data_IF_020209760986
#
_entry.id   IF_020209760986
#
_cell.length_a   1.000
_cell.length_b   1.000
_cell.length_c   1.000
_cell.angle_alpha   90.00
_cell.angle_beta   90.00
_cell.angle_gamma   90.00
#
_symmetry.space_group_name_H-M   'P 1'
#
loop_
_entity.id
_entity.type
_entity.pdbx_description
1 polymer ?
#
# COMPACT_ATOMS: atom_id res chain seq x y z
N UNK A 1 -5.20 17.05 11.72
CA UNK A 1 -4.58 15.74 11.31
C UNK A 1 -3.34 15.07 10.42
N UNK A 2 -2.73 14.23 11.83
CA UNK A 2 -1.50 14.02 11.43
C UNK A 2 -1.50 13.04 9.92
N UNK A 3 0.03 12.60 9.33
CA UNK A 3 0.27 12.09 8.37
C UNK A 3 -0.33 10.76 8.37
N UNK A 4 -0.27 9.84 9.50
CA UNK A 4 -0.74 8.74 9.79
C UNK A 4 -2.51 8.66 9.74
N UNK A 5 -2.72 9.32 10.35
CA UNK A 5 -4.00 9.26 10.28
C UNK A 5 -5.15 10.09 8.75
N UNK A 6 -4.09 10.56 8.15
CA UNK A 6 -4.34 10.80 6.70
C UNK A 6 -4.28 9.71 6.03
N UNK A 7 -3.38 9.12 6.23
CA UNK A 7 -3.02 7.98 5.52
C UNK A 7 -4.02 6.86 5.85
N UNK A 8 -4.55 6.31 7.20
CA UNK A 8 -5.81 5.65 7.36
C UNK A 8 -7.06 5.97 7.04
N UNK A 9 -7.65 7.26 6.62
CA UNK A 9 -8.67 7.90 6.17
C UNK A 9 -8.70 7.24 4.90
N UNK A 10 -7.62 7.66 3.72
CA UNK A 10 -7.01 7.37 2.68
C UNK A 10 -7.76 5.48 2.41
N UNK A 11 -6.69 4.43 3.43
CA UNK A 11 -7.15 3.39 3.15
C UNK A 11 -8.65 2.59 3.09
N UNK A 12 -9.15 3.43 4.32
CA UNK A 12 -10.71 3.39 4.46
C UNK A 12 -11.21 4.04 3.22
N UNK A 13 -11.24 5.00 2.48
CA UNK A 13 -11.78 5.49 1.25
C UNK A 13 -11.64 4.68 -0.12
N UNK A 14 -10.07 4.22 0.06
CA UNK A 14 -9.98 2.86 -1.00
C UNK A 14 -10.82 1.91 -0.71
N UNK A 15 -10.89 1.39 0.22
CA UNK A 15 -12.03 0.18 0.46
C UNK A 15 -13.08 0.26 0.11
N UNK A 16 -13.81 1.30 0.57
CA UNK A 16 -15.04 1.53 0.10
C UNK A 16 -15.03 1.95 -1.89
N UNK A 17 -14.14 2.30 -2.11
CA UNK A 17 -14.22 2.45 -3.53
C UNK A 17 -14.20 1.19 -4.67
N UNK A 18 -13.28 0.27 -3.96
CA UNK A 18 -13.28 -1.25 -4.58
C UNK A 18 -14.37 -1.88 -4.08
N UNK A 19 -15.62 -1.81 -2.98
CA UNK A 19 -16.68 -2.12 -2.91
C UNK A 19 -17.51 -1.58 -3.86
N UNK A 20 -17.52 -0.34 -4.36
CA UNK A 20 -18.35 0.10 -5.19
C UNK A 20 -18.23 0.13 -6.65
N UNK A 21 -16.45 -0.25 -7.07
CA UNK A 21 -16.01 -0.76 -8.20
C UNK A 21 -16.54 -2.39 -8.35
N UNK A 22 -16.86 -3.01 -7.76
CA UNK A 22 -17.62 -4.75 -7.99
C UNK A 22 -18.71 -4.04 -8.21
N UNK A 23 -19.73 -3.64 -7.88
CA UNK A 23 -21.42 -3.13 -8.14
C UNK A 23 -21.27 -2.53 -9.39
N UNK A 24 -20.57 -1.24 -9.44
CA UNK A 24 -20.38 -0.52 -10.90
C UNK A 24 -19.03 -0.31 -11.46
N UNK A 25 -18.82 -1.42 -12.28
CA UNK A 25 -17.18 -1.25 -13.05
C UNK A 25 -17.33 0.29 -13.65
N UNK A 26 -16.13 1.07 -13.41
CA UNK A 26 -15.58 2.33 -13.60
C UNK A 26 -14.17 1.91 -13.91
N UNK A 27 -13.83 2.31 -15.14
CA UNK A 27 -12.11 1.84 -15.55
C UNK A 27 -11.10 3.29 -15.26
N UNK A 28 -12.04 4.03 -14.96
CA UNK A 28 -11.54 5.12 -14.56
C UNK A 28 -11.31 5.15 -12.89
N UNK A 29 -12.25 4.97 -12.22
CA UNK A 29 -12.11 4.27 -11.02
C UNK A 29 -10.78 3.69 -10.59
N UNK A 30 -11.09 2.47 -11.18
CA UNK A 30 -9.98 1.34 -11.20
C UNK A 30 -8.52 1.96 -11.48
N UNK A 31 -8.47 3.06 -12.36
CA UNK A 31 -6.93 3.34 -12.58
C UNK A 31 -6.68 4.47 -11.35
N UNK A 32 -7.54 5.66 -10.66
CA UNK A 32 -7.35 6.27 -9.66
C UNK A 32 -6.96 4.97 -8.08
N UNK A 33 -7.98 4.03 -8.44
CA UNK A 33 -7.29 3.33 -7.13
C UNK A 33 -6.22 2.57 -7.39
N UNK A 34 -5.72 2.01 -8.30
CA UNK A 34 -4.34 1.49 -8.27
C UNK A 34 -3.28 2.51 -8.04
N UNK A 35 -3.44 3.92 -8.66
CA UNK A 35 -1.97 4.85 -8.73
C UNK A 35 -2.65 5.29 -6.53
N UNK A 36 -3.34 5.67 -6.58
CA UNK A 36 -3.38 5.49 -4.93
C UNK A 36 -2.70 4.52 -4.06
N UNK A 37 -3.14 3.75 -4.22
CA UNK A 37 -2.15 2.27 -3.82
C UNK A 37 -0.69 2.57 -4.02
N UNK A 38 -0.35 2.49 -5.43
CA UNK A 38 0.85 2.58 -5.51
C UNK A 38 1.75 3.47 -4.30
N UNK A 39 1.00 4.55 -4.65
CA UNK A 39 1.88 5.55 -3.43
C UNK A 39 1.87 5.32 -2.42
N UNK A 40 0.59 4.83 -1.23
CA UNK A 40 0.70 4.32 -0.27
C UNK A 40 1.81 2.76 -0.28
N UNK A 41 1.55 1.70 -1.12
CA UNK A 41 2.67 0.59 -1.05
C UNK A 41 4.16 0.97 -1.21
N UNK A 42 3.85 2.05 -1.85
CA UNK A 42 5.92 2.42 -2.30
C UNK A 42 6.89 3.30 -1.39
N UNK A 43 6.27 3.20 -0.17
CA UNK A 43 6.63 3.84 1.48
C UNK A 43 7.38 2.30 1.96
N UNK A 44 6.31 1.20 1.90
CA UNK A 44 6.58 -0.35 2.06
C UNK A 44 7.78 -1.00 1.48
N UNK A 45 8.05 -0.47 0.04
CA UNK A 45 8.97 -1.42 -0.67
C UNK A 45 9.83 -0.26 -0.48
N UNK A 46 10.23 0.73 -0.25
CA UNK A 46 11.52 1.57 0.21
C UNK A 46 12.26 0.84 1.81
N UNK A 47 11.50 0.66 2.46
CA UNK A 47 11.31 -0.09 4.19
C UNK A 47 12.13 -1.53 3.52
N UNK A 48 11.65 -2.35 2.49
CA UNK A 48 12.40 -3.47 2.21
C UNK A 48 13.10 -3.27 1.63
N UNK A 49 13.62 -2.73 0.64
CA UNK A 49 15.08 -2.32 0.04
C UNK A 49 16.35 -1.67 0.83
N UNK A 50 15.53 -1.19 1.69
CA UNK A 50 16.78 -0.36 2.92
C UNK A 50 16.98 -0.83 3.67
N UNK A 51 16.23 -2.32 3.56
CA UNK A 51 17.04 -2.98 5.12
C UNK A 51 18.55 -3.72 4.25
N UNK A 52 19.53 -3.68 4.92
CA UNK A 52 20.93 -3.99 4.88
C UNK A 52 20.88 -5.46 4.64
N UNK A 53 21.16 -6.71 3.57
CA UNK A 53 20.98 -8.02 3.42
C UNK A 53 22.21 -8.75 4.55
N UNK A 54 22.87 -8.09 5.13
CA UNK A 54 23.56 -8.59 5.89
C UNK A 54 22.73 -9.30 7.46
N UNK A 55 21.22 -9.06 7.71
CA UNK A 55 20.68 -9.63 8.82
C UNK A 55 20.12 -11.39 8.17
N UNK A 56 19.85 -11.84 7.28
CA UNK A 56 19.11 -12.44 6.88
C UNK A 56 20.22 -14.04 6.69
N UNK A 57 21.52 -13.71 6.76
CA UNK A 57 22.61 -15.00 6.82
C UNK A 57 22.53 -15.35 7.70
N UNK A 58 22.69 -15.20 8.87
CA UNK A 58 23.15 -15.61 10.54
C UNK A 58 22.18 -16.88 11.39
N UNK A 59 21.03 -16.80 11.03
CA UNK A 59 20.12 -17.48 12.06
C UNK A 59 19.83 -19.32 11.55
N UNK A 60 20.61 -19.44 10.16
CA UNK A 60 20.16 -20.57 9.45
C UNK A 60 21.19 -21.76 9.53
N UNK A 61 22.08 -21.42 10.54
CA UNK A 61 23.32 -22.56 10.88
C UNK A 61 23.98 -22.19 12.35
N UNK A 62 23.03 -22.32 13.68
CA UNK A 62 23.69 -23.04 14.57
C UNK A 62 22.62 -23.75 15.46
#
# INVERSE_FOLDING_TARGET
MNETELKHVIAMLLEDAKRLQQVEPNAGTEARIAQAQCVLYQEVQFLIDSRPVSKVVRESYS
#
